data_IF_505266515532
#
_entry.id   IF_505266515532
#
_cell.length_a   1.000
_cell.length_b   1.000
_cell.length_c   1.000
_cell.angle_alpha   90.00
_cell.angle_beta   90.00
_cell.angle_gamma   90.00
#
_symmetry.space_group_name_H-M   'P 1'
#
loop_
_entity.id
_entity.type
_entity.pdbx_description
1 polymer ?
#
# COMPACT_ATOMS: atom_id res chain seq x y z
N UNK A 1 -0.43 -3.45 -20.17
CA UNK A 1 -0.97 -4.44 -19.72
C UNK A 1 -1.28 -3.73 -17.78
N UNK A 2 -1.24 -2.91 -17.58
CA UNK A 2 -1.24 -2.73 -15.91
C UNK A 2 -2.53 -1.47 -15.83
N UNK A 3 -3.22 -1.04 -17.26
CA UNK A 3 -4.83 -0.69 -16.83
C UNK A 3 -5.88 -1.09 -16.94
N UNK A 4 -5.41 -2.41 -17.33
CA UNK A 4 -6.52 -3.70 -17.43
C UNK A 4 -6.90 -4.43 -15.77
N UNK A 5 -5.76 -4.54 -15.32
CA UNK A 5 -5.51 -4.49 -13.89
C UNK A 5 -5.88 -3.89 -12.78
N UNK A 6 -5.92 -2.54 -12.92
CA UNK A 6 -7.04 -1.32 -11.73
C UNK A 6 -8.41 -1.27 -12.10
N UNK A 7 -9.22 -1.85 -13.43
CA UNK A 7 -10.57 -1.60 -13.47
C UNK A 7 -11.14 -2.90 -12.90
N UNK A 8 -10.64 -4.13 -12.73
CA UNK A 8 -10.71 -5.47 -12.37
C UNK A 8 -10.69 -5.10 -10.92
N UNK A 9 -9.62 -4.61 -10.36
CA UNK A 9 -9.47 -4.29 -9.30
C UNK A 9 -10.42 -3.30 -8.38
N UNK A 10 -11.32 -2.34 -9.19
CA UNK A 10 -12.09 -1.18 -8.95
C UNK A 10 -13.05 -1.92 -8.58
N UNK A 11 -13.45 -2.94 -9.48
CA UNK A 11 -15.01 -3.37 -9.89
C UNK A 11 -14.92 -4.39 -8.43
N UNK A 12 -13.76 -5.43 -8.21
CA UNK A 12 -13.59 -6.18 -6.87
C UNK A 12 -14.23 -5.46 -6.09
N UNK A 13 -13.84 -4.31 -5.61
CA UNK A 13 -14.04 -3.40 -4.46
C UNK A 13 -15.19 -3.18 -4.48
N UNK A 14 -16.00 -2.63 -5.35
CA UNK A 14 -17.31 -2.39 -5.99
C UNK A 14 -18.30 -3.26 -5.79
N UNK A 15 -17.80 -4.29 -5.72
CA UNK A 15 -18.84 -5.52 -5.81
C UNK A 15 -19.07 -6.15 -4.13
N UNK A 16 -17.47 -6.34 -3.92
CA UNK A 16 -17.77 -5.92 -2.33
C UNK A 16 -18.67 -5.21 -1.04
N UNK A 17 -18.34 -3.60 -1.60
CA UNK A 17 -19.12 -3.14 -0.78
C UNK A 17 -20.35 -3.10 -1.08
N UNK A 18 -21.05 -3.42 -1.91
CA UNK A 18 -22.73 -3.49 -2.62
C UNK A 18 -22.63 -4.96 -1.76
N UNK A 19 -22.40 -6.02 -1.89
CA UNK A 19 -22.37 -7.24 -0.94
C UNK A 19 -22.49 -6.91 0.51
N UNK A 20 -21.76 -5.98 1.16
CA UNK A 20 -21.62 -5.61 2.72
C UNK A 20 -22.63 -4.72 2.90
N UNK A 21 -22.90 -3.65 1.93
CA UNK A 21 -24.02 -3.06 2.47
C UNK A 21 -25.55 -3.65 2.29
N UNK A 22 -25.47 -4.87 1.35
CA UNK A 22 -27.12 -5.80 1.54
C UNK A 22 -26.77 -6.65 2.23
N UNK A 23 -26.15 -7.00 3.39
CA UNK A 23 -25.61 -7.64 3.93
C UNK A 23 -26.13 -6.74 5.61
N UNK A 24 -25.74 -5.90 5.62
CA UNK A 24 -26.35 -4.82 6.84
C UNK A 24 -27.72 -4.57 6.42
N UNK A 25 -27.91 -4.09 5.12
CA UNK A 25 -29.17 -3.68 5.09
C UNK A 25 -30.34 -4.53 5.28
N UNK A 26 -30.04 -6.12 5.57
CA UNK A 26 -30.87 -7.02 5.62
C UNK A 26 -30.65 -7.31 6.82
N UNK A 27 -29.50 -7.41 7.78
CA UNK A 27 -29.46 -7.36 9.29
C UNK A 27 -30.36 -6.55 9.78
N UNK A 28 -30.44 -5.28 9.26
CA UNK A 28 -31.09 -4.07 10.11
C UNK A 28 -32.07 -4.28 9.85
N UNK A 29 -32.97 -4.79 8.67
CA UNK A 29 -34.15 -5.12 8.25
C UNK A 29 -34.69 -6.19 9.11
N UNK A 30 -34.26 -7.15 9.23
CA UNK A 30 -34.31 -8.46 10.31
C UNK A 30 -34.55 -8.24 12.08
N UNK A 31 -33.57 -7.31 12.04
CA UNK A 31 -33.81 -6.81 13.57
C UNK A 31 -34.89 -5.93 13.77
N UNK A 32 -35.23 -5.31 12.98
CA UNK A 32 -36.45 -4.09 13.22
C UNK A 32 -37.59 -4.86 12.82
N UNK A 33 -37.83 -5.98 12.03
CA UNK A 33 -38.49 -6.88 12.53
C UNK A 33 -38.76 -8.05 12.79
N UNK A 34 -37.96 -7.83 14.25
CA UNK A 34 -37.88 -8.84 15.62
C UNK A 34 -37.17 -10.30 14.94
N UNK A 35 -37.10 -10.19 14.00
CA UNK A 35 -36.56 -11.65 13.53
C UNK A 35 -34.85 -12.10 13.49
N UNK A 36 -34.50 -11.06 13.51
CA UNK A 36 -32.72 -11.23 14.11
C UNK A 36 -32.21 -10.46 15.49
N UNK A 37 -31.74 -11.33 16.11
CA UNK A 37 -30.78 -10.96 17.39
C UNK A 37 -30.32 -9.51 17.26
N UNK A 38 -30.62 -8.44 17.92
CA UNK A 38 -30.00 -7.16 17.62
C UNK A 38 -27.94 -7.27 18.13
N UNK A 39 -28.29 -8.59 18.64
CA UNK A 39 -26.29 -9.11 19.19
C UNK A 39 -25.66 -8.79 17.80
N UNK A 40 -26.58 -10.39 16.96
CA UNK A 40 -25.97 -10.55 15.34
C UNK A 40 -25.81 -9.30 14.54
N UNK A 41 -26.01 -8.25 14.78
CA UNK A 41 -25.91 -7.14 14.29
C UNK A 41 -24.91 -6.27 14.74
N UNK A 42 -24.94 -5.99 15.82
CA UNK A 42 -23.71 -5.32 16.59
C UNK A 42 -22.03 -6.17 16.39
N UNK A 43 -22.59 -7.72 16.16
CA UNK A 43 -21.16 -8.28 16.25
C UNK A 43 -20.84 -8.06 14.31
N UNK A 44 -21.64 -8.62 13.67
CA UNK A 44 -21.43 -8.37 12.44
C UNK A 44 -20.65 -7.02 12.15
N UNK A 45 -20.96 -5.97 12.69
CA UNK A 45 -20.62 -4.08 12.57
C UNK A 45 -19.51 -4.05 13.36
N UNK A 46 -19.60 -4.66 14.27
CA UNK A 46 -17.97 -4.55 15.01
C UNK A 46 -16.54 -5.32 14.24
N UNK A 47 -17.09 -6.83 13.90
CA UNK A 47 -16.31 -7.56 13.22
C UNK A 47 -16.04 -6.60 11.74
N UNK A 48 -16.57 -5.79 11.48
CA UNK A 48 -16.35 -5.12 9.65
C UNK A 48 -15.39 -4.01 10.34
N UNK A 49 -15.88 -3.29 11.29
CA UNK A 49 -14.54 -2.19 11.79
C UNK A 49 -13.42 -2.20 11.70
N UNK A 50 -13.67 -3.77 12.79
CA UNK A 50 -11.87 -3.91 13.46
C UNK A 50 -11.45 -4.80 11.57
N UNK A 51 -11.79 -5.49 10.62
CA UNK A 51 -11.34 -5.61 9.98
C UNK A 51 -10.97 -4.44 8.66
N UNK A 52 -11.52 -3.28 8.52
CA UNK A 52 -10.84 -2.07 8.27
C UNK A 52 -9.68 -1.54 9.22
N UNK A 53 -10.14 -1.41 10.36
CA UNK A 53 -8.81 -0.84 11.06
C UNK A 53 -7.59 -1.73 10.64
N UNK A 54 -7.46 -3.28 11.01
CA UNK A 54 -6.51 -4.22 10.23
C UNK A 54 -5.76 -3.83 9.00
N UNK A 55 -7.15 -3.75 8.22
CA UNK A 55 -6.46 -3.62 6.89
C UNK A 55 -5.66 -2.21 6.30
N UNK A 56 -6.00 -0.89 7.22
CA UNK A 56 -5.67 -0.12 7.11
C UNK A 56 -4.04 -0.08 7.98
N UNK A 57 -3.66 -0.33 9.13
CA UNK A 57 -2.84 -0.49 9.52
C UNK A 57 -1.87 -1.95 8.71
N UNK A 58 -2.39 -2.78 8.20
CA UNK A 58 -1.38 -3.27 7.57
C UNK A 58 -0.70 -2.77 6.28
N UNK A 59 -1.82 -1.93 5.62
CA UNK A 59 -1.45 -1.05 4.57
C UNK A 59 -0.67 0.59 4.78
N UNK A 60 -0.94 0.76 6.12
CA UNK A 60 0.20 1.47 6.40
C UNK A 60 1.33 1.25 6.89
N UNK A 61 1.80 0.13 7.06
CA UNK A 61 3.30 -1.00 7.39
C UNK A 61 4.20 -0.86 5.65
N UNK A 62 3.04 -1.47 5.07
CA UNK A 62 3.78 -1.49 3.87
C UNK A 62 3.70 -0.05 3.28
N UNK A 63 3.32 0.93 3.37
CA UNK A 63 3.53 2.18 2.93
C UNK A 63 5.21 2.79 3.42
N UNK A 64 5.42 1.81 4.43
CA UNK A 64 6.28 2.49 5.49
C UNK A 64 7.35 1.88 4.79
N UNK A 65 7.35 0.38 4.59
CA UNK A 65 8.19 -0.87 4.13
C UNK A 65 9.19 -0.23 3.16
N UNK A 66 7.94 0.21 1.80
CA UNK A 66 7.71 0.40 0.26
C UNK A 66 8.92 1.95 0.77
N UNK A 67 8.80 2.73 1.37
CA UNK A 67 9.30 4.36 1.59
C UNK A 67 10.77 3.54 1.57
N UNK A 68 11.22 3.13 3.08
CA UNK A 68 12.55 2.40 3.11
C UNK A 68 13.14 1.72 2.13
N UNK A 69 12.55 0.86 1.16
CA UNK A 69 12.96 0.15 -0.19
C UNK A 69 13.39 1.46 -1.07
N UNK A 70 12.71 2.64 -1.32
CA UNK A 70 13.08 3.67 -2.33
C UNK A 70 13.79 4.49 -1.75
N UNK A 71 14.61 4.83 -0.22
CA UNK A 71 15.23 5.39 0.25
C UNK A 71 16.57 4.56 0.08
N UNK A 72 16.85 3.55 -0.10
CA UNK A 72 17.86 2.43 -0.34
C UNK A 72 18.25 2.58 -1.63
N UNK A 73 17.25 2.92 -2.49
CA UNK A 73 17.51 3.14 -4.19
C UNK A 73 17.83 3.82 -4.13
N UNK A 74 17.70 5.07 -4.06
CA UNK A 74 18.12 5.93 -4.13
C UNK A 74 19.23 6.37 -3.07
N UNK A 75 19.72 6.34 -1.75
CA UNK A 75 21.03 6.07 -1.14
C UNK A 75 22.22 5.56 -2.08
N UNK A 76 21.80 3.82 -2.77
CA UNK A 76 22.65 3.61 -3.35
C UNK A 76 23.26 4.22 -4.75
N UNK A 77 22.25 4.87 -5.54
CA UNK A 77 22.55 5.50 -6.55
C UNK A 77 23.47 7.06 -6.23
N UNK A 78 22.87 7.59 -5.35
CA UNK A 78 23.55 8.82 -4.88
C UNK A 78 24.95 8.09 -4.93
N UNK A 79 25.23 7.37 -3.87
CA UNK A 79 26.62 7.02 -2.93
C UNK A 79 27.37 6.37 -4.28
N UNK A 80 26.40 5.28 -5.26
CA UNK A 80 27.43 4.67 -6.80
C UNK A 80 27.71 6.29 -7.51
N UNK A 81 26.93 7.25 -7.44
CA UNK A 81 27.23 8.94 -8.75
C UNK A 81 28.08 9.31 -8.10
N UNK A 82 28.28 9.15 -6.34
CA UNK A 82 29.51 9.73 -5.81
C UNK A 82 30.66 9.38 -5.77
N UNK A 83 31.04 7.74 -6.08
CA UNK A 83 32.23 7.07 -6.12
C UNK A 83 32.33 7.17 -7.24
N UNK A 84 31.45 7.35 -8.76
CA UNK A 84 32.06 7.47 -10.03
C UNK A 84 32.44 8.79 -10.48
N UNK A 85 31.90 10.19 -9.67
CA UNK A 85 32.46 11.06 -9.75
C UNK A 85 34.21 11.37 -8.80
N UNK A 86 34.34 10.69 -7.95
CA UNK A 86 35.49 10.63 -7.35
C UNK A 86 36.34 9.51 -8.21
N UNK A 87 35.75 8.79 -8.73
CA UNK A 87 36.45 7.50 -10.13
C UNK A 87 37.51 8.96 -11.14
N UNK A 88 36.26 9.52 -11.51
CA UNK A 88 36.73 10.33 -12.60
C UNK A 88 37.54 11.44 -12.34
N UNK A 89 37.62 12.00 -11.71
CA UNK A 89 38.92 13.11 -10.93
C UNK A 89 40.09 13.00 -10.80
N UNK A 90 40.07 11.45 -10.18
CA UNK A 90 41.54 11.12 -9.55
C UNK A 90 41.81 10.15 -11.02
N UNK A 91 41.43 10.19 -11.89
CA UNK A 91 41.83 9.62 -13.65
C UNK A 91 42.32 10.96 -14.16
N UNK A 92 42.24 12.17 -14.49
CA UNK A 92 42.00 13.33 -14.55
C UNK A 92 43.45 14.57 -14.25
N UNK A 93 43.69 13.74 -12.56
CA UNK A 93 45.01 13.90 -12.39
C UNK A 93 46.12 13.19 -12.50
N UNK A 94 45.88 11.91 -12.81
CA UNK A 94 47.14 11.13 -13.32
C UNK A 94 47.44 11.69 -14.88
N UNK A 95 46.44 11.60 -15.57
CA UNK A 95 47.33 12.11 -16.80
C UNK A 95 47.59 13.50 -17.36
N UNK A 96 47.55 14.33 -16.26
CA UNK A 96 48.16 15.75 -16.67
C UNK A 96 49.90 15.76 -15.64
N UNK A 97 50.13 14.67 -15.00
CA UNK A 97 51.31 14.36 -14.68
C UNK A 97 52.13 13.33 -15.25
N UNK A 98 51.77 12.87 -16.31
CA UNK A 98 52.34 12.20 -17.21
C UNK A 98 53.01 12.67 -18.48
N UNK A 99 52.63 13.72 -19.06
CA UNK A 99 52.87 14.94 -19.53
C UNK A 99 53.65 15.93 -19.47
N UNK A 100 54.11 16.43 -18.40
CA UNK A 100 54.88 17.07 -17.84
C UNK A 100 56.19 17.40 -17.93
#
# INVERSE_FOLDING_TARGET
MNSFRGIGMMMIVMLLLTLILGIVGALTRGVKAGKIDPHLLAGTVIGLVTAIILAVVVAVIRLFKKHERHRREASSADILAEIMAMKDDNTKDKEDNENG
#
